data_IF_229955529207
#
_entry.id   IF_229955529207
#
_cell.length_a   1.000
_cell.length_b   1.000
_cell.length_c   1.000
_cell.angle_alpha   90.00
_cell.angle_beta   90.00
_cell.angle_gamma   90.00
#
_symmetry.space_group_name_H-M   'P 1'
#
loop_
_entity.id
_entity.type
_entity.pdbx_description
1 polymer ?
#
# COMPACT_ATOMS: atom_id res chain seq x y z
N UNK A 1 -3.48 33.60 16.52
CA UNK A 1 -3.27 32.46 15.95
C UNK A 1 -4.74 32.25 15.71
N UNK A 2 -5.15 32.33 14.03
CA UNK A 2 -6.49 32.94 13.66
C UNK A 2 -6.46 31.30 12.78
N UNK A 3 -8.25 31.52 12.58
CA UNK A 3 -8.52 30.06 12.45
C UNK A 3 -8.14 29.16 11.21
N UNK A 4 -7.97 30.52 10.22
CA UNK A 4 -7.33 30.11 9.19
C UNK A 4 -6.08 29.63 9.12
N UNK A 5 -5.21 30.04 9.65
CA UNK A 5 -3.49 29.60 9.91
C UNK A 5 -3.69 28.19 10.35
N UNK A 6 -4.82 27.39 11.21
CA UNK A 6 -4.60 26.11 11.38
C UNK A 6 -5.55 25.29 10.52
N UNK A 7 -6.49 25.93 9.29
CA UNK A 7 -7.01 24.99 8.41
C UNK A 7 -5.85 24.83 7.38
N UNK A 8 -5.34 25.85 7.15
CA UNK A 8 -3.87 25.80 5.94
C UNK A 8 -2.88 24.72 6.66
N UNK A 9 -2.49 24.79 7.78
CA UNK A 9 -1.68 23.50 8.48
C UNK A 9 -2.24 22.21 8.59
N UNK A 10 -3.62 22.41 8.96
CA UNK A 10 -4.11 20.52 8.47
C UNK A 10 -4.08 20.18 7.43
N UNK A 11 -4.28 21.13 6.02
CA UNK A 11 -4.53 20.94 4.96
C UNK A 11 -3.42 20.28 3.92
N UNK A 12 -2.34 21.76 4.40
CA UNK A 12 -0.91 20.76 4.24
C UNK A 12 -0.69 19.51 4.56
N UNK A 13 -0.56 19.21 6.12
CA UNK A 13 -0.25 17.93 6.64
C UNK A 13 -1.47 17.07 5.71
N UNK A 14 -2.24 16.94 5.57
CA UNK A 14 -3.36 15.96 4.95
C UNK A 14 -2.91 15.69 3.31
N UNK A 15 -2.22 16.90 2.82
CA UNK A 15 -2.02 16.36 1.19
C UNK A 15 0.00 15.56 1.79
N UNK A 16 0.86 16.30 2.52
CA UNK A 16 1.51 15.73 2.76
C UNK A 16 1.50 13.90 2.72
N UNK A 17 0.29 13.68 3.80
CA UNK A 17 0.00 12.33 3.91
C UNK A 17 -0.38 11.65 2.61
N UNK A 18 -1.30 12.18 1.74
CA UNK A 18 -1.41 11.87 0.43
C UNK A 18 -0.12 11.15 -0.10
N UNK A 19 0.59 12.19 -0.16
CA UNK A 19 2.30 12.63 -0.71
C UNK A 19 3.10 10.98 -0.80
N UNK A 20 3.31 10.92 0.90
CA UNK A 20 3.99 10.01 1.60
C UNK A 20 3.32 8.51 1.06
N UNK A 21 2.14 7.98 0.95
CA UNK A 21 1.55 6.69 0.86
C UNK A 21 1.51 6.47 0.06
N UNK A 22 1.21 7.78 -1.58
CA UNK A 22 1.39 7.31 -3.10
C UNK A 22 3.03 7.04 -3.06
N UNK A 23 3.51 7.22 -2.48
CA UNK A 23 5.54 7.29 -2.73
C UNK A 23 6.14 5.88 -2.15
N UNK A 24 5.22 5.29 -1.06
CA UNK A 24 5.41 4.14 -0.35
C UNK A 24 4.88 2.71 -1.73
N UNK A 25 4.10 3.44 -2.12
CA UNK A 25 2.90 2.20 -2.94
C UNK A 25 3.64 2.14 -4.50
N UNK A 26 4.00 3.19 -4.84
CA UNK A 26 5.24 3.73 -6.19
C UNK A 26 6.48 2.76 -5.72
N UNK A 27 7.27 2.54 -4.36
CA UNK A 27 8.30 1.77 -4.05
C UNK A 27 7.77 0.61 -4.44
N UNK A 28 6.89 0.48 -3.77
CA UNK A 28 6.10 -0.97 -3.57
C UNK A 28 5.83 -1.50 -5.40
N UNK A 29 5.46 -0.96 -5.98
CA UNK A 29 5.25 -1.16 -7.08
C UNK A 29 6.43 -1.39 -8.08
N UNK A 30 7.39 -0.61 -7.74
CA UNK A 30 8.78 -0.65 -8.73
C UNK A 30 10.00 -1.80 -8.35
N UNK A 31 9.55 -2.19 -6.88
CA UNK A 31 9.73 -3.48 -6.23
C UNK A 31 9.74 -5.29 -7.02
N UNK A 32 8.63 -4.80 -6.93
CA UNK A 32 7.63 -6.38 -8.19
C UNK A 32 7.87 -6.13 -8.95
N UNK A 33 8.03 -5.27 -9.78
CA UNK A 33 8.24 -4.94 -11.56
C UNK A 33 9.51 -5.77 -11.68
N UNK A 34 10.78 -5.39 -10.96
CA UNK A 34 11.78 -5.87 -11.04
C UNK A 34 11.73 -7.16 -11.12
N UNK A 35 11.19 -7.94 -10.20
CA UNK A 35 11.38 -9.24 -10.21
C UNK A 35 10.84 -9.58 -11.67
N UNK A 36 9.81 -8.78 -12.74
CA UNK A 36 9.21 -9.53 -13.72
C UNK A 36 10.38 -9.53 -14.91
N UNK A 37 11.17 -8.29 -14.67
CA UNK A 37 12.23 -7.32 -15.69
C UNK A 37 13.35 -8.42 -16.05
N UNK A 38 13.63 -9.25 -15.08
CA UNK A 38 14.94 -10.35 -15.24
C UNK A 38 15.63 -11.20 -13.85
N UNK A 39 16.33 -11.63 -14.21
CA UNK A 39 17.07 -12.42 -12.90
C UNK A 39 16.85 -11.48 -11.46
N UNK A 40 16.26 -12.53 -10.91
CA UNK A 40 16.38 -12.18 -9.53
C UNK A 40 16.81 -12.55 -8.10
N UNK A 41 17.40 -12.50 -6.74
CA UNK A 41 17.58 -13.50 -6.35
C UNK A 41 16.50 -13.70 -5.26
N UNK A 42 16.42 -15.12 -4.64
CA UNK A 42 15.74 -14.99 -3.70
C UNK A 42 15.32 -14.10 -2.53
N UNK A 43 16.45 -13.52 -2.15
CA UNK A 43 15.79 -12.44 -0.99
C UNK A 43 15.34 -11.01 -2.08
N UNK A 44 15.57 -10.50 -2.96
CA UNK A 44 14.83 -9.76 -3.96
C UNK A 44 13.53 -10.14 -3.61
N UNK A 45 13.43 -11.10 -3.75
CA UNK A 45 11.99 -11.51 -3.56
C UNK A 45 11.13 -11.34 -2.31
N UNK A 46 11.77 -12.25 -1.22
CA UNK A 46 11.44 -11.71 -0.07
C UNK A 46 11.02 -10.58 0.56
N UNK A 47 12.17 -9.61 -0.08
CA UNK A 47 12.18 -8.39 1.06
C UNK A 47 11.15 -7.89 -0.08
N UNK A 48 10.98 -7.54 -1.33
CA UNK A 48 9.40 -6.90 -2.28
C UNK A 48 8.53 -7.71 -1.54
N UNK A 49 8.14 -9.12 -1.38
CA UNK A 49 6.76 -9.22 -0.59
C UNK A 49 6.56 -8.79 0.76
N UNK A 50 7.40 -9.39 1.52
CA UNK A 50 7.40 -8.57 2.88
C UNK A 50 7.54 -6.93 2.67
N UNK A 51 7.72 -5.78 1.77
CA UNK A 51 7.50 -4.57 1.72
C UNK A 51 5.97 -4.35 1.61
N UNK A 52 5.32 -5.41 0.69
CA UNK A 52 4.07 -4.83 0.08
C UNK A 52 3.08 -5.39 1.09
N UNK A 53 3.71 -6.42 1.96
CA UNK A 53 2.48 -7.00 3.18
C UNK A 53 2.80 -5.82 3.96
N UNK A 54 3.86 -5.97 4.84
CA UNK A 54 3.66 -4.34 5.41
C UNK A 54 3.06 -3.30 5.45
N UNK A 55 3.25 -2.92 4.19
CA UNK A 55 2.63 -1.77 3.77
C UNK A 55 0.72 -1.63 3.47
N UNK A 56 0.33 -2.87 3.13
CA UNK A 56 -0.76 -3.14 3.65
C UNK A 56 -1.05 -3.51 5.02
N UNK A 57 -0.42 -3.99 5.98
CA UNK A 57 -0.83 -3.82 7.05
C UNK A 57 -1.33 -3.09 8.39
N UNK A 58 -0.72 -1.97 7.53
CA UNK A 58 -0.27 -0.40 8.03
C UNK A 58 -1.31 0.27 7.75
N UNK A 59 -1.64 0.13 6.48
CA UNK A 59 -3.06 0.80 5.41
C UNK A 59 -4.47 0.08 6.28
N UNK A 60 -4.14 -1.28 6.34
CA UNK A 60 -5.40 -1.84 7.07
C UNK A 60 -5.51 -1.27 8.69
N UNK A 61 -4.47 -0.99 9.26
CA UNK A 61 -4.54 -0.80 10.61
C UNK A 61 -5.33 0.97 10.46
N UNK A 62 -4.84 2.04 9.79
CA UNK A 62 -5.58 2.92 9.97
C UNK A 62 -6.87 2.79 9.01
N UNK A 63 -7.17 2.10 8.07
CA UNK A 63 -8.31 2.57 7.94
C UNK A 63 -9.51 1.50 8.78
N UNK A 64 -8.90 0.39 9.55
CA UNK A 64 -9.52 0.15 11.04
C UNK A 64 -9.54 1.13 12.14
N UNK A 65 -9.43 2.40 11.91
CA UNK A 65 -9.42 3.24 13.04
C UNK A 65 -10.34 4.23 13.08
N UNK A 66 -11.25 3.93 13.76
CA UNK A 66 -12.60 4.72 13.92
C UNK A 66 -12.43 6.16 13.70
N UNK A 67 -11.55 6.86 13.46
CA UNK A 67 -11.48 8.05 13.10
C UNK A 67 -11.38 8.28 11.73
N UNK A 68 -10.75 7.24 11.07
CA UNK A 68 -10.85 7.54 9.65
C UNK A 68 -11.60 8.29 8.81
N UNK A 69 -11.42 9.12 8.01
CA UNK A 69 -12.61 10.30 7.10
C UNK A 69 -12.92 9.54 6.55
N UNK A 70 -12.57 8.38 5.98
CA UNK A 70 -13.53 7.30 4.76
C UNK A 70 -14.84 6.65 5.27
N UNK A 71 -15.58 6.58 4.21
CA UNK A 71 -17.26 5.94 4.46
C UNK A 71 -16.69 4.72 4.53
N UNK A 72 -17.77 4.16 6.15
CA UNK A 72 -17.48 2.56 6.08
C UNK A 72 -17.02 1.59 5.54
N UNK A 73 -18.07 1.93 3.94
CA UNK A 73 -18.69 0.89 3.28
C UNK A 73 -16.88 0.54 2.17
N UNK A 74 -16.63 2.05 2.01
CA UNK A 74 -15.31 2.33 1.09
C UNK A 74 -14.46 1.70 2.83
N UNK A 75 -14.00 1.83 3.29
CA UNK A 75 -12.87 1.34 4.90
C UNK A 75 -13.12 -0.17 4.16
N UNK A 76 -14.12 -0.79 4.58
CA UNK A 76 -14.19 -2.24 4.59
C UNK A 76 -14.14 -3.38 3.24
N UNK A 77 -14.33 -2.14 1.90
CA UNK A 77 -13.95 -2.87 0.45
C UNK A 77 -12.47 -2.58 0.51
N UNK A 78 -11.76 -1.83 0.92
CA UNK A 78 -10.02 -1.61 0.74
C UNK A 78 -9.56 -2.70 2.45
N UNK A 79 -10.21 -3.13 3.26
CA UNK A 79 -9.76 -3.44 3.97
C UNK A 79 -9.38 -4.61 3.52
N UNK A 80 -10.72 -5.37 2.84
CA UNK A 80 -11.20 -6.76 2.27
C UNK A 80 -9.80 -6.71 1.18
N UNK A 81 -9.12 -6.01 0.22
CA UNK A 81 -8.48 -5.73 -0.80
C UNK A 81 -7.17 -5.92 -0.41
N UNK A 82 -6.92 -5.16 0.90
CA UNK A 82 -5.50 -5.78 1.96
C UNK A 82 -5.17 -6.97 2.53
N UNK A 83 -6.54 -7.26 3.10
CA UNK A 83 -6.22 -8.88 3.86
C UNK A 83 -5.89 -9.73 2.46
N UNK A 84 -6.28 -9.21 1.24
CA UNK A 84 -6.49 -10.43 0.51
C UNK A 84 -4.52 -10.21 -0.18
N UNK A 85 -4.41 -8.95 -0.41
CA UNK A 85 -2.76 -8.79 -0.68
C UNK A 85 -2.11 -9.23 0.45
N UNK A 86 -2.20 -9.22 1.94
CA UNK A 86 -1.39 -9.85 2.67
C UNK A 86 -1.32 -11.31 2.40
N UNK A 87 -1.94 -11.84 1.97
CA UNK A 87 -2.39 -13.11 2.16
C UNK A 87 -1.60 -13.70 0.62
N UNK A 88 -1.97 -13.08 -0.27
CA UNK A 88 -0.98 -13.40 -1.52
C UNK A 88 0.00 -13.16 -1.23
N UNK A 89 1.00 -12.14 -0.45
CA UNK A 89 2.16 -11.73 -0.47
C UNK A 89 3.07 -13.15 0.13
N UNK A 90 2.06 -13.54 1.41
CA UNK A 90 2.40 -14.57 2.38
C UNK A 90 2.49 -16.09 1.39
N UNK A 91 1.95 -16.48 0.99
CA UNK A 91 1.33 -17.42 -0.44
C UNK A 91 2.65 -17.50 -1.48
N UNK A 92 2.66 -16.21 -2.31
CA UNK A 92 3.80 -16.15 -3.31
C UNK A 92 5.02 -16.17 -2.34
N UNK A 93 5.45 -15.82 -1.37
CA UNK A 93 6.56 -16.36 -0.31
C UNK A 93 7.30 -17.98 -0.51
N UNK A 94 5.96 -18.44 0.33
CA UNK A 94 6.15 -20.05 0.76
C UNK A 94 6.10 -20.59 -0.57
N UNK A 95 5.51 -20.57 -1.73
CA UNK A 95 5.99 -20.93 -2.83
C UNK A 95 7.16 -20.62 -3.75
N UNK A 96 7.82 -19.74 -3.01
CA UNK A 96 8.72 -18.63 -4.08
C UNK A 96 8.76 -18.43 -5.62
N UNK A 97 7.51 -18.19 -5.77
CA UNK A 97 6.52 -17.74 -6.92
C UNK A 97 7.41 -16.49 -7.31
N UNK A 98 7.25 -15.49 -8.44
CA UNK A 98 7.57 -14.64 -9.10
C UNK A 98 6.51 -14.07 -9.76
N UNK A 99 5.56 -14.79 -9.65
CA UNK A 99 3.69 -14.09 -10.20
C UNK A 99 3.13 -13.30 -9.28
N UNK A 100 3.72 -12.28 -9.37
CA UNK A 100 3.40 -11.40 -9.04
C UNK A 100 2.15 -9.69 -9.07
N UNK A 101 2.21 -10.69 -10.30
CA UNK A 101 1.43 -9.20 -11.30
C UNK A 101 -0.11 -8.91 -10.70
N UNK A 102 -0.59 -9.44 -9.78
CA UNK A 102 -1.84 -9.23 -9.54
C UNK A 102 -1.57 -8.15 -8.19
N UNK A 103 -0.49 -8.84 -7.75
CA UNK A 103 0.14 -7.24 -6.74
C UNK A 103 0.38 -5.92 -7.40
N UNK A 104 1.09 -6.28 -8.35
CA UNK A 104 1.22 -4.82 -9.08
C UNK A 104 -0.05 -4.64 -9.69
N UNK A 105 -0.80 -4.57 -10.37
CA UNK A 105 -2.30 -4.33 -10.45
C UNK A 105 -2.88 -3.67 -9.21
N UNK A 106 -3.31 -4.24 -8.34
CA UNK A 106 -3.70 -3.82 -7.13
C UNK A 106 -3.19 -2.37 -6.71
N UNK A 107 -1.71 -2.66 -6.30
CA UNK A 107 -0.84 -1.49 -5.86
C UNK A 107 -0.97 -0.29 -6.35
N UNK A 108 -0.84 -0.56 -8.09
CA UNK A 108 -1.42 0.70 -8.87
C UNK A 108 -2.92 1.24 -9.20
N UNK A 109 -3.65 0.24 -8.74
CA UNK A 109 -5.21 0.92 -8.92
C UNK A 109 -5.28 2.24 -7.28
N UNK A 110 -4.73 1.41 -6.67
CA UNK A 110 -4.99 2.01 -4.96
C UNK A 110 -4.23 3.55 -5.21
N UNK A 111 -2.80 3.15 -5.42
CA UNK A 111 -1.85 4.33 -6.03
C UNK A 111 -2.30 5.79 -6.26
N UNK A 112 -3.52 5.42 -7.93
CA UNK A 112 -3.80 5.88 -8.37
C UNK A 112 -5.28 6.84 -8.47
N UNK A 113 -5.96 5.62 -7.49
CA UNK A 113 -7.09 6.65 -6.59
C UNK A 113 -6.88 7.36 -5.31
N UNK A 114 -5.73 7.41 -4.66
CA UNK A 114 -5.56 8.05 -3.62
C UNK A 114 -4.74 9.55 -4.48
#
# INVERSE_FOLDING_TARGET
MTFEAYEAVVEESGQEARGRERQALSLGIDRLERLQRGPFSLEDLIQSLLYVRRLWTIFIEDLAHPDNGLPDKLRADIISIGLWVVKEADRLRDERSNDVMQLIEINRLIRDAL
#
